data_IF_709305059759
#
_entry.id   IF_709305059759
#
_cell.length_a   1.000
_cell.length_b   1.000
_cell.length_c   1.000
_cell.angle_alpha   90.00
_cell.angle_beta   90.00
_cell.angle_gamma   90.00
#
_symmetry.space_group_name_H-M   'P 1'
#
loop_
_entity.id
_entity.type
_entity.pdbx_description
1 polymer ?
#
# COMPACT_ATOMS: atom_id res chain seq x y z
N UNK A 1 1.70 31.65 6.13
CA UNK A 1 2.00 30.62 4.71
C UNK A 1 1.01 30.08 4.37
N UNK A 2 0.32 30.03 3.30
CA UNK A 2 -0.42 28.44 3.00
C UNK A 2 0.10 27.08 3.53
N UNK A 3 -0.59 26.77 4.37
CA UNK A 3 0.03 25.33 5.19
C UNK A 3 0.42 24.68 3.51
N UNK A 4 2.09 24.25 3.44
CA UNK A 4 2.56 23.57 1.85
C UNK A 4 2.18 22.12 2.01
N UNK A 5 1.74 21.45 3.12
CA UNK A 5 1.38 19.83 3.32
C UNK A 5 -0.07 19.63 3.08
N UNK A 6 -0.85 20.63 3.43
CA UNK A 6 -2.07 20.70 2.92
C UNK A 6 -1.80 20.56 1.05
N UNK A 7 -1.25 22.19 0.85
CA UNK A 7 -1.67 22.07 -0.65
C UNK A 7 -1.00 20.97 -1.45
N UNK A 8 0.26 20.32 -0.94
CA UNK A 8 0.75 18.95 -1.04
C UNK A 8 -0.06 17.77 -1.44
N UNK A 9 -0.98 17.52 -0.05
CA UNK A 9 -1.82 16.57 0.13
C UNK A 9 -3.09 16.56 -0.88
N UNK A 10 -3.15 17.90 -1.05
CA UNK A 10 -4.60 18.14 -2.16
C UNK A 10 -4.08 17.67 -3.25
N UNK A 11 -2.87 17.87 -3.92
CA UNK A 11 -2.16 17.61 -5.33
C UNK A 11 -2.35 16.02 -5.30
N UNK A 12 -1.93 15.46 -4.48
CA UNK A 12 -2.31 13.45 -4.14
C UNK A 12 -3.39 13.30 -4.35
N UNK A 13 -4.33 13.70 -4.17
CA UNK A 13 -5.44 12.74 -4.35
C UNK A 13 -5.98 12.23 -5.03
N UNK A 14 -5.76 12.74 -7.07
CA UNK A 14 -5.76 11.92 -7.75
C UNK A 14 -5.02 10.54 -7.72
N UNK A 15 -3.73 10.57 -7.69
CA UNK A 15 -2.49 9.56 -7.47
C UNK A 15 -2.87 8.33 -6.64
N UNK A 16 -3.37 9.22 -5.18
CA UNK A 16 -4.20 8.38 -4.39
C UNK A 16 -5.25 7.45 -4.61
N UNK A 17 -6.08 8.04 -5.43
CA UNK A 17 -7.21 7.67 -6.03
C UNK A 17 -6.87 6.13 -7.08
N UNK A 18 -6.26 6.28 -7.74
CA UNK A 18 -5.22 5.69 -8.83
C UNK A 18 -5.09 4.47 -8.09
N UNK A 19 -4.69 4.60 -6.87
CA UNK A 19 -4.00 3.52 -5.83
C UNK A 19 -4.96 2.78 -5.11
N UNK A 20 -5.84 3.33 -4.63
CA UNK A 20 -7.71 2.90 -4.09
C UNK A 20 -8.03 2.06 -5.11
N UNK A 21 -8.00 2.61 -6.15
CA UNK A 21 -8.89 2.04 -7.01
C UNK A 21 -8.39 0.30 -7.67
N UNK A 22 -7.11 0.40 -7.62
CA UNK A 22 -6.17 -0.52 -7.88
C UNK A 22 -6.18 -1.94 -6.97
N UNK A 23 -6.26 -1.06 -5.83
CA UNK A 23 -6.87 -2.10 -4.57
C UNK A 23 -7.93 -3.17 -4.36
N UNK A 24 -9.00 -1.66 -4.57
CA UNK A 24 -10.30 -2.44 -4.30
C UNK A 24 -11.43 -2.53 -4.81
N UNK A 25 -11.12 -2.49 -6.52
CA UNK A 25 -11.60 -2.52 -7.59
C UNK A 25 -13.18 -2.26 -7.66
N UNK A 26 -13.22 -0.91 -6.64
CA UNK A 26 -14.63 -0.53 -6.90
C UNK A 26 -14.66 1.37 -6.22
N UNK A 27 -14.64 1.86 -7.19
CA UNK A 27 -15.07 3.16 -7.18
C UNK A 27 -15.40 3.66 -5.69
N UNK A 28 -16.82 3.68 -5.21
CA UNK A 28 -17.04 3.54 -3.73
C UNK A 28 -16.28 3.40 -2.65
N UNK A 29 -15.69 2.32 -2.54
CA UNK A 29 -14.39 1.41 -1.92
C UNK A 29 -13.42 2.51 -2.15
N UNK A 30 -13.17 2.77 -2.78
CA UNK A 30 -11.94 3.42 -3.06
C UNK A 30 -11.96 4.89 -3.10
N UNK A 31 -13.27 5.54 -3.28
CA UNK A 31 -12.93 7.09 -2.35
C UNK A 31 -13.32 7.29 -1.10
N UNK A 32 -13.93 6.22 -0.35
CA UNK A 32 -14.14 5.96 0.99
C UNK A 32 -12.88 5.59 1.69
N UNK A 33 -11.74 4.66 1.20
CA UNK A 33 -10.68 4.42 1.58
C UNK A 33 -9.37 5.87 1.53
N UNK A 34 -9.92 6.53 -0.39
CA UNK A 34 -8.96 7.72 -0.03
C UNK A 34 -9.12 8.97 1.17
N UNK A 35 -11.02 8.52 1.58
CA UNK A 35 -11.30 9.71 2.77
C UNK A 35 -10.53 9.48 3.92
N UNK A 36 -10.77 8.03 4.05
CA UNK A 36 -10.05 7.60 5.26
C UNK A 36 -8.25 7.84 5.79
N UNK A 37 -7.73 8.19 4.50
CA UNK A 37 -6.44 7.80 4.17
C UNK A 37 -5.97 9.46 4.48
N UNK A 38 -6.94 10.27 4.01
CA UNK A 38 -6.21 11.73 4.06
C UNK A 38 -6.77 12.23 5.44
N UNK A 39 -8.30 11.75 6.11
CA UNK A 39 -8.53 11.58 7.51
C UNK A 39 -6.90 11.37 8.51
N UNK A 40 -6.49 10.01 8.14
CA UNK A 40 -5.52 9.67 8.81
C UNK A 40 -4.35 10.27 8.91
N UNK A 41 -3.84 11.05 7.65
CA UNK A 41 -2.44 11.57 7.44
C UNK A 41 -2.55 12.85 8.43
N UNK A 42 -3.80 13.78 8.12
CA UNK A 42 -4.02 14.80 9.08
C UNK A 42 -3.85 14.82 10.23
N UNK A 43 -4.52 13.81 10.89
CA UNK A 43 -4.24 13.30 12.43
C UNK A 43 -2.73 12.88 12.86
N UNK A 44 -1.87 12.47 11.46
CA UNK A 44 -0.63 11.85 11.78
C UNK A 44 0.59 13.23 10.91
N UNK A 45 -0.37 13.95 10.65
CA UNK A 45 1.16 15.47 10.13
C UNK A 45 1.96 15.24 11.03
N UNK A 46 2.15 16.06 12.45
CA UNK A 46 3.46 15.77 12.89
C UNK A 46 4.47 14.63 13.41
N UNK A 47 3.64 13.38 12.13
CA UNK A 47 5.09 12.43 12.40
C UNK A 47 5.15 12.33 10.87
N UNK A 48 4.78 12.97 10.04
CA UNK A 48 5.48 13.14 8.90
C UNK A 48 6.76 14.17 9.11
N UNK A 49 7.96 13.95 8.47
CA UNK A 49 9.20 14.47 8.38
C UNK A 49 9.71 15.43 7.22
N UNK A 50 9.67 16.32 7.52
CA UNK A 50 9.64 17.61 6.24
C UNK A 50 10.84 16.61 5.47
N UNK A 51 10.74 17.25 4.08
CA UNK A 51 12.48 16.85 3.01
C UNK A 51 12.14 15.26 3.24
N UNK A 52 11.36 14.60 3.22
CA UNK A 52 11.05 13.12 2.73
C UNK A 52 10.24 12.95 2.14
N UNK A 53 10.16 11.74 1.23
CA UNK A 53 9.08 11.59 0.35
C UNK A 53 7.42 11.67 0.46
N UNK A 54 6.92 12.45 0.86
CA UNK A 54 5.30 12.77 1.11
C UNK A 54 4.64 11.74 0.19
N UNK A 55 4.68 11.94 -0.97
CA UNK A 55 3.70 10.71 -2.37
C UNK A 55 4.23 9.19 -1.47
N UNK A 56 5.30 8.36 -1.15
CA UNK A 56 5.55 6.82 -0.39
C UNK A 56 4.96 7.07 0.92
N UNK A 57 5.07 8.21 1.80
CA UNK A 57 4.32 8.39 2.96
C UNK A 57 2.97 7.82 2.89
N UNK A 58 2.21 8.84 1.99
CA UNK A 58 0.62 8.85 2.06
C UNK A 58 0.42 7.34 1.24
N UNK A 59 1.00 6.82 0.06
CA UNK A 59 0.39 5.59 -0.25
C UNK A 59 0.98 4.23 0.70
N UNK A 60 1.85 4.72 1.80
CA UNK A 60 1.99 3.61 2.74
C UNK A 60 0.94 4.36 3.82
N UNK A 61 0.61 5.11 3.91
CA UNK A 61 -0.93 4.87 4.83
C UNK A 61 -2.35 4.91 4.38
N UNK A 62 -2.32 4.99 3.28
CA UNK A 62 -3.45 4.74 2.52
C UNK A 62 -3.18 2.74 1.94
N UNK A 63 -2.20 2.27 1.97
CA UNK A 63 -2.19 0.68 1.82
C UNK A 63 -2.47 -0.27 3.44
N UNK A 64 -1.62 0.50 4.27
CA UNK A 64 -1.66 0.39 5.73
C UNK A 64 -3.41 0.33 5.97
N UNK A 65 -4.63 1.21 5.91
CA UNK A 65 -5.67 1.28 5.85
C UNK A 65 -6.27 -0.04 5.39
N UNK A 66 -6.42 -0.24 4.09
CA UNK A 66 -6.29 -1.01 3.18
C UNK A 66 -6.94 -2.69 4.01
N UNK A 67 -5.48 -2.72 3.90
CA UNK A 67 -5.11 -4.21 5.09
C UNK A 67 -5.62 -4.25 6.06
N UNK A 68 -5.80 -2.93 7.29
CA UNK A 68 -7.05 -3.03 8.35
C UNK A 68 -8.31 -3.29 8.29
N UNK A 69 -9.03 -2.75 6.59
CA UNK A 69 -10.54 -3.15 6.51
C UNK A 69 -10.65 -4.42 6.48
N UNK A 70 -9.44 -4.79 5.09
CA UNK A 70 -9.48 -6.76 4.55
C UNK A 70 -9.51 -7.25 5.68
N UNK A 71 -8.66 -6.93 6.70
CA UNK A 71 -8.69 -8.05 7.77
C UNK A 71 -10.09 -7.62 8.74
N UNK A 72 -10.24 -6.77 8.73
CA UNK A 72 -11.86 -6.80 9.61
C UNK A 72 -12.78 -6.98 8.78
N UNK A 73 -12.89 -7.32 7.82
CA UNK A 73 -14.16 -7.33 6.32
C UNK A 73 -14.23 -9.67 6.88
N UNK A 74 -13.43 -10.15 7.44
CA UNK A 74 -13.55 -11.80 7.01
C UNK A 74 -14.87 -11.71 8.88
N UNK A 75 -15.95 -12.45 8.53
CA UNK A 75 -16.07 -13.52 7.34
C UNK A 75 -17.08 -12.72 6.37
N UNK A 76 -17.27 -13.68 5.28
CA UNK A 76 -17.77 -14.16 4.15
C UNK A 76 -19.32 -12.43 3.89
N UNK A 77 -18.62 -11.58 2.98
CA UNK A 77 -18.96 -11.31 2.08
C UNK A 77 -18.58 -11.51 0.59
N UNK A 78 -19.04 -11.53 -0.69
CA UNK A 78 -18.27 -11.52 -1.92
C UNK A 78 -18.28 -9.76 -2.62
N UNK A 79 -17.25 -9.39 -2.61
CA UNK A 79 -16.43 -8.13 -3.03
C UNK A 79 -16.99 -8.47 -4.70
N UNK A 80 -18.05 -7.30 -4.93
CA UNK A 80 -18.42 -7.36 -6.62
C UNK A 80 -17.24 -6.53 -6.84
N UNK A 81 -16.62 -6.85 -7.97
CA UNK A 81 -15.43 -6.61 -9.15
C UNK A 81 -16.04 -5.53 -9.99
N UNK A 82 -15.69 -4.18 -9.39
CA UNK A 82 -15.97 -3.56 -10.43
C UNK A 82 -15.08 -3.00 -11.36
N UNK A 83 -15.01 -2.98 -12.85
CA UNK A 83 -13.92 -2.73 -13.32
C UNK A 83 -13.60 -1.53 -13.36
N UNK A 84 -11.86 -1.32 -13.67
CA UNK A 84 -10.94 -0.38 -12.84
C UNK A 84 -11.66 1.11 -14.86
N UNK A 85 -12.44 0.77 -15.62
CA UNK A 85 -12.75 1.34 -16.61
C UNK A 85 -13.43 2.68 -16.26
N UNK A 86 -12.92 2.87 -15.14
CA UNK A 86 -13.27 4.95 -15.46
C UNK A 86 -12.49 6.02 -14.81
N UNK A 87 -11.43 5.53 -15.42
CA UNK A 87 -10.27 6.36 -15.75
C UNK A 87 -9.86 6.87 -15.90
N UNK A 88 -10.57 6.88 -17.49
CA UNK A 88 -10.56 7.67 -18.32
C UNK A 88 -11.46 9.21 -18.55
N UNK A 89 -11.06 10.06 -18.49
CA UNK A 89 -11.66 11.38 -18.69
C UNK A 89 -11.34 11.52 -20.32
N UNK A 90 -12.81 12.14 -21.11
CA UNK A 90 -13.12 11.98 -22.29
C UNK A 90 -11.99 12.12 -23.34
N UNK A 91 -11.86 10.82 -24.30
CA UNK A 91 -10.86 10.76 -25.43
C UNK A 91 -12.07 10.49 -26.24
N UNK A 92 -11.03 9.93 -27.72
CA UNK A 92 -11.50 9.57 -28.75
C UNK A 92 -12.05 7.99 -28.76
N UNK A 93 -13.39 7.79 -29.60
CA UNK A 93 -13.71 7.05 -29.22
C UNK A 93 -12.31 5.85 -29.20
N UNK A 94 -11.77 5.55 -29.68
CA UNK A 94 -10.45 4.71 -30.32
C UNK A 94 -9.24 4.96 -29.03
N UNK A 95 -9.43 5.98 -28.53
CA UNK A 95 -8.60 6.00 -27.09
C UNK A 95 -9.30 5.37 -26.23
N UNK A 96 -10.26 5.39 -25.98
CA UNK A 96 -11.60 4.90 -24.89
C UNK A 96 -11.51 2.87 -25.13
N UNK A 97 -11.65 2.91 -26.19
CA UNK A 97 -11.40 1.29 -26.40
C UNK A 97 -10.02 0.79 -26.01
N UNK A 98 -8.97 1.19 -26.14
CA UNK A 98 -7.61 0.98 -25.91
C UNK A 98 -7.60 1.07 -24.26
N UNK A 99 -7.72 2.44 -23.79
CA UNK A 99 -7.90 2.60 -22.53
C UNK A 99 -8.74 1.68 -21.54
N UNK A 100 -10.00 1.05 -22.15
CA UNK A 100 -10.21 -0.18 -21.45
C UNK A 100 -9.98 -1.52 -22.08
N UNK A 101 -9.17 -1.69 -22.97
CA UNK A 101 -8.15 -2.73 -23.18
C UNK A 101 -7.20 -3.09 -22.39
N UNK A 102 -6.44 -2.02 -21.85
CA UNK A 102 -5.53 -1.81 -20.87
C UNK A 102 -6.24 -2.12 -19.58
N UNK A 103 -7.70 -1.37 -19.07
CA UNK A 103 -7.68 -1.76 -18.05
C UNK A 103 -8.58 -3.06 -17.50
N UNK A 104 -8.80 -3.45 -18.30
CA UNK A 104 -9.04 -5.04 -18.33
C UNK A 104 -7.69 -5.97 -17.78
N UNK A 105 -6.82 -5.31 -19.02
CA UNK A 105 -5.73 -6.19 -18.72
C UNK A 105 -4.80 -6.37 -17.38
N UNK A 106 -4.91 -4.80 -16.95
CA UNK A 106 -4.71 -4.64 -15.06
C UNK A 106 -5.48 -5.64 -14.48
N UNK A 107 -6.72 -5.56 -14.65
CA UNK A 107 -7.82 -5.93 -13.75
C UNK A 107 -7.69 -7.76 -13.57
N UNK A 108 -6.99 -8.69 -14.45
CA UNK A 108 -6.17 -9.71 -14.47
C UNK A 108 -5.26 -9.95 -13.86
N UNK A 109 -4.07 -8.51 -13.31
CA UNK A 109 -3.25 -9.20 -12.66
C UNK A 109 -3.35 -9.23 -11.28
N UNK A 110 -2.72 -9.98 -10.66
CA UNK A 110 -2.44 -10.64 -9.23
C UNK A 110 -2.68 -9.62 -8.52
N UNK A 111 -3.15 -8.65 -7.55
CA UNK A 111 -3.30 -7.47 -7.02
C UNK A 111 -2.15 -6.79 -6.58
N UNK A 112 -0.70 -7.27 -5.81
CA UNK A 112 0.32 -7.26 -5.41
C UNK A 112 1.29 -6.87 -6.53
N UNK A 113 0.89 -7.28 -7.93
CA UNK A 113 1.78 -7.08 -9.53
C UNK A 113 1.17 -5.92 -10.15
N UNK A 114 -0.23 -5.91 -9.82
CA UNK A 114 -0.85 -4.50 -10.19
C UNK A 114 -0.65 -3.62 -9.18
N UNK A 115 -0.79 -3.28 -8.09
CA UNK A 115 -0.15 -2.14 -7.40
C UNK A 115 1.20 -2.25 -7.12
N UNK A 116 2.53 -2.78 -7.01
CA UNK A 116 3.22 -2.78 -7.77
C UNK A 116 3.75 -1.72 -8.80
N UNK A 117 3.68 -2.28 -10.06
CA UNK A 117 3.16 -1.74 -11.17
C UNK A 117 2.84 -0.03 -11.37
N UNK A 118 1.39 0.03 -10.79
CA UNK A 118 1.51 1.58 -11.20
C UNK A 118 2.01 2.32 -9.74
N UNK A 119 2.55 1.73 -8.89
CA UNK A 119 3.13 2.77 -7.93
C UNK A 119 4.26 2.96 -8.60
N UNK A 120 5.19 2.53 -9.78
CA UNK A 120 6.13 2.75 -9.95
C UNK A 120 5.89 3.25 -11.56
N UNK A 121 4.70 3.28 -12.09
CA UNK A 121 4.99 3.54 -13.54
C UNK A 121 3.90 5.10 -13.43
N UNK A 122 2.79 4.93 -12.89
CA UNK A 122 1.93 6.08 -12.82
C UNK A 122 2.12 7.05 -11.79
N UNK A 123 2.40 6.68 -10.97
CA UNK A 123 3.14 7.47 -9.34
C UNK A 123 4.74 7.29 -9.23
N UNK A 124 5.74 7.22 -10.16
CA UNK A 124 6.93 7.59 -10.27
C UNK A 124 7.84 7.21 -9.08
N UNK A 125 6.90 5.97 -8.44
CA UNK A 125 8.10 5.92 -7.32
C UNK A 125 9.35 4.89 -7.52
N UNK A 126 10.31 5.30 -7.15
CA UNK A 126 11.06 4.39 -6.80
C UNK A 126 11.73 3.14 -6.58
N UNK A 127 11.83 1.90 -7.05
CA UNK A 127 11.83 0.30 -6.22
C UNK A 127 11.40 0.08 -4.70
N UNK A 128 12.69 1.21 -4.36
CA UNK A 128 12.98 1.32 -3.08
C UNK A 128 11.85 1.59 -2.38
N UNK A 129 11.42 3.00 -3.02
CA UNK A 129 10.52 3.81 -1.78
C UNK A 129 9.11 2.78 -1.84
N UNK A 130 8.69 1.79 -3.31
CA UNK A 130 7.62 1.13 -3.60
C UNK A 130 7.98 -0.20 -2.55
N UNK A 131 8.95 -0.38 -2.11
CA UNK A 131 9.60 -1.55 -1.17
C UNK A 131 8.92 -1.41 0.77
N UNK A 132 9.37 -0.01 0.63
CA UNK A 132 8.79 0.53 1.81
C UNK A 132 7.24 0.83 2.16
N UNK A 133 6.63 0.77 0.83
CA UNK A 133 5.15 1.34 0.93
C UNK A 133 4.33 -0.34 1.00
N UNK A 134 4.78 -1.03 0.50
CA UNK A 134 4.35 -2.03 0.41
C UNK A 134 5.17 -3.33 1.90
N UNK A 135 6.26 -3.00 2.61
CA UNK A 135 6.63 -3.97 3.01
C UNK A 135 7.36 -5.00 2.43
N UNK A 136 7.97 -5.13 1.27
CA UNK A 136 8.68 -5.92 0.57
C UNK A 136 9.85 -6.00 0.43
N UNK A 137 10.78 -6.95 0.08
CA UNK A 137 12.21 -6.67 -0.59
C UNK A 137 12.31 -6.08 -2.20
N UNK A 138 13.12 -5.18 -2.13
CA UNK A 138 13.62 -4.51 -3.62
C UNK A 138 13.22 -5.65 -4.72
N UNK A 139 14.31 -6.40 -4.61
CA UNK A 139 13.98 -7.15 -5.59
C UNK A 139 12.87 -8.14 -5.95
N UNK A 140 12.08 -7.98 -4.84
CA UNK A 140 10.44 -8.80 -5.07
C UNK A 140 9.75 -7.72 -5.81
N UNK A 141 10.35 -6.35 -5.56
CA UNK A 141 9.46 -4.98 -6.14
C UNK A 141 9.89 -5.19 -7.57
N UNK A 142 11.34 -5.14 -7.90
CA UNK A 142 11.58 -5.26 -9.38
C UNK A 142 10.84 -6.72 -10.02
N UNK A 143 11.17 -7.99 -9.38
CA UNK A 143 10.48 -9.02 -10.10
C UNK A 143 8.49 -9.13 -10.56
N UNK A 144 8.42 -8.37 -9.48
CA UNK A 144 6.94 -8.30 -9.49
C UNK A 144 6.33 -7.43 -10.45
N UNK A 145 6.98 -6.24 -10.93
CA UNK A 145 7.09 -5.50 -12.19
C UNK A 145 7.25 -5.86 -13.52
N UNK A 146 8.56 -6.39 -13.70
CA UNK A 146 8.94 -7.27 -14.74
C UNK A 146 7.79 -8.30 -14.84
N UNK A 147 7.01 -8.93 -13.99
CA UNK A 147 6.17 -9.83 -14.42
C UNK A 147 4.91 -9.24 -14.69
N UNK A 148 4.69 -7.89 -14.46
CA UNK A 148 3.78 -7.40 -14.36
C UNK A 148 3.61 -6.86 -16.24
N UNK A 149 4.59 -6.13 -16.54
CA UNK A 149 4.59 -5.76 -17.87
C UNK A 149 4.39 -6.98 -18.65
N UNK A 150 5.66 -8.50 -18.30
CA UNK A 150 5.08 -9.50 -19.46
C UNK A 150 4.02 -9.71 -19.67
N UNK A 151 3.32 -9.73 -18.09
CA UNK A 151 1.84 -10.27 -18.47
C UNK A 151 0.92 -9.25 -19.64
N UNK A 152 0.99 -7.65 -18.87
CA UNK A 152 0.40 -6.90 -20.08
C UNK A 152 1.00 -7.06 -21.56
N UNK A 153 1.60 -7.36 -21.43
CA UNK A 153 2.22 -6.93 -23.53
C UNK A 153 1.93 -8.55 -23.98
N UNK A 154 1.86 -9.51 -23.64
CA UNK A 154 0.95 -10.87 -23.62
C UNK A 154 -0.65 -10.67 -23.77
N UNK A 155 -1.02 -10.01 -23.21
CA UNK A 155 -2.42 -9.44 -22.85
C UNK A 155 -3.11 -8.46 -24.20
N UNK A 156 -2.07 -7.34 -24.41
CA UNK A 156 -2.19 -6.21 -25.43
C UNK A 156 -2.09 -6.65 -26.83
N UNK A 157 -0.60 -7.29 -27.18
CA UNK A 157 0.15 -7.28 -28.21
C UNK A 157 -0.11 -8.89 -28.81
N UNK A 158 -0.57 -9.87 -27.90
CA UNK A 158 -1.18 -11.09 -28.35
C UNK A 158 0.23 -11.87 -29.15
N UNK A 159 1.49 -11.97 -28.35
CA UNK A 159 2.32 -12.97 -28.62
C UNK A 159 2.20 -14.30 -28.32
N UNK A 160 1.93 -15.36 -29.45
CA UNK A 160 1.30 -16.96 -29.47
C UNK A 160 2.09 -17.63 -28.01
N UNK A 161 1.47 -18.51 -27.52
CA UNK A 161 2.23 -19.33 -26.56
C UNK A 161 3.21 -19.93 -27.09
N UNK A 162 4.27 -19.40 -26.40
CA UNK A 162 6.13 -19.38 -26.37
C UNK A 162 6.75 -19.62 -25.12
N UNK A 163 6.57 -20.48 -24.64
CA UNK A 163 7.44 -20.55 -23.27
C UNK A 163 7.07 -20.26 -21.85
N UNK A 164 6.16 -20.49 -21.15
CA UNK A 164 6.35 -20.12 -19.92
C UNK A 164 7.23 -20.34 -19.09
N UNK A 165 7.97 -19.27 -18.65
CA UNK A 165 9.14 -19.96 -17.93
C UNK A 165 8.44 -20.85 -16.70
N UNK A 166 8.82 -21.81 -16.68
CA UNK A 166 8.21 -22.84 -15.79
C UNK A 166 8.48 -22.26 -14.13
N UNK A 167 7.14 -21.83 -13.66
CA UNK A 167 7.12 -22.13 -12.13
C UNK A 167 8.66 -22.35 -11.60
N UNK A 168 9.94 -21.15 -11.45
CA UNK A 168 11.03 -21.57 -11.09
C UNK A 168 10.32 -22.02 -9.32
N UNK A 169 10.62 -22.58 -8.30
CA UNK A 169 10.39 -23.02 -7.03
C UNK A 169 10.57 -22.00 -5.89
N UNK A 170 9.74 -21.74 -4.75
CA UNK A 170 10.08 -20.83 -3.83
C UNK A 170 11.40 -21.09 -3.05
N UNK A 171 12.22 -20.41 -2.78
CA UNK A 171 13.26 -20.06 -1.93
C UNK A 171 12.88 -21.40 -1.07
N UNK A 172 14.01 -21.98 -1.32
CA UNK A 172 14.45 -23.87 -0.28
C UNK A 172 14.15 -22.91 1.36
N UNK A 173 13.50 -22.97 2.24
CA UNK A 173 13.78 -22.67 3.43
C UNK A 173 14.94 -23.91 4.05
N UNK A 174 15.80 -22.95 4.04
CA UNK A 174 17.12 -23.79 5.16
C UNK A 174 16.07 -25.08 5.88
N UNK A 175 16.05 -26.02 6.10
CA UNK A 175 15.43 -26.35 7.06
C UNK A 175 16.81 -26.49 8.16
N UNK A 176 16.59 -26.17 9.19
CA UNK A 176 17.78 -25.73 10.40
C UNK A 176 17.33 -27.31 10.93
N UNK A 177 18.38 -28.12 11.36
CA UNK A 177 18.35 -28.96 12.06
C UNK A 177 17.54 -28.87 13.57
N UNK A 178 16.69 -29.74 13.72
CA UNK A 178 16.22 -29.89 15.26
C UNK A 178 17.38 -30.93 16.12
N UNK A 179 18.18 -30.21 17.13
CA UNK A 179 18.39 -30.40 17.98
C UNK A 179 18.99 -29.90 19.40
N UNK A 180 18.04 -30.23 19.57
CA UNK A 180 18.19 -30.60 21.75
C UNK A 180 18.64 -29.30 22.73
N UNK A 181 17.97 -28.79 22.93
CA UNK A 181 17.98 -28.47 24.84
C UNK A 181 18.75 -27.45 25.21
N UNK A 182 17.97 -26.33 25.82
CA UNK A 182 18.62 -25.45 27.12
C UNK A 182 17.87 -24.86 27.05
N UNK A 183 17.81 -23.89 28.52
CA UNK A 183 16.94 -23.24 29.28
C UNK A 183 16.66 -21.61 28.74
N UNK A 184 15.45 -21.52 29.09
CA UNK A 184 14.62 -20.40 28.91
C UNK A 184 15.22 -18.80 29.87
N UNK A 185 14.95 -17.86 28.60
CA UNK A 185 15.42 -16.72 29.09
C UNK A 185 14.69 -16.02 30.57
N UNK A 186 15.20 -15.26 31.58
CA UNK A 186 14.23 -14.67 32.44
C UNK A 186 13.45 -14.09 31.96
N UNK A 187 12.37 -13.38 32.74
CA UNK A 187 11.92 -12.22 32.40
C UNK A 187 12.15 -10.99 33.05
N UNK A 188 12.37 -10.14 31.92
CA UNK A 188 12.76 -8.45 32.60
C UNK A 188 11.93 -7.66 33.24
N UNK A 189 12.03 -7.60 34.78
CA UNK A 189 11.09 -6.97 35.05
C UNK A 189 11.37 -5.60 34.73
N UNK A 190 10.31 -4.72 34.42
CA UNK A 190 9.93 -3.50 34.17
C UNK A 190 9.98 -2.67 35.77
N UNK A 191 10.66 -2.03 36.33
CA UNK A 191 9.93 -1.17 37.68
C UNK A 191 8.91 -0.52 37.27
N UNK A 192 7.82 -0.12 38.37
CA UNK A 192 6.71 0.17 37.96
C UNK A 192 7.04 1.90 39.41
N UNK A 193 7.27 2.58 38.47
CA UNK A 193 7.17 4.03 39.16
C UNK A 193 6.07 4.59 39.55
N UNK A 194 6.19 4.22 40.91
CA UNK A 194 4.94 5.22 41.77
C UNK A 194 5.65 6.69 41.85
N UNK A 195 4.85 7.13 40.95
CA UNK A 195 5.18 9.01 41.24
C UNK A 195 3.68 9.02 42.28
N UNK A 196 4.14 9.22 43.81
CA UNK A 196 3.34 9.92 45.09
C UNK A 196 3.57 11.06 44.70
N UNK A 197 2.28 12.18 44.03
CA UNK A 197 2.34 13.69 44.62
C UNK A 197 1.75 13.55 46.12
N UNK A 198 3.03 13.38 46.80
CA UNK A 198 2.72 14.30 48.50
C UNK A 198 3.33 15.74 47.89
N UNK A 199 2.65 16.82 47.93
CA UNK A 199 2.96 18.34 48.43
C UNK A 199 1.86 18.62 49.23
N UNK A 200 2.64 18.14 50.30
CA UNK A 200 1.48 19.06 51.61
C UNK A 200 2.98 20.85 51.47
N UNK A 201 2.00 21.87 51.69
CA UNK A 201 1.93 22.83 52.50
C UNK A 201 1.68 24.32 51.95
N UNK A 202 0.68 25.02 52.78
CA UNK A 202 0.76 26.32 53.16
C UNK A 202 0.61 27.57 51.80
N UNK A 203 -0.23 28.15 52.20
CA UNK A 203 -0.93 29.23 52.59
C UNK A 203 -2.64 29.43 53.26
N UNK A 204 -2.73 29.98 54.00
CA UNK A 204 -2.24 31.00 55.04
C UNK A 204 -3.84 31.97 55.04
N UNK A 205 -4.07 31.78 57.03
CA UNK A 205 -4.78 32.50 57.54
C UNK A 205 -4.96 34.03 57.35
N UNK A 206 -5.86 34.80 56.51
CA UNK A 206 -6.61 35.34 57.84
C UNK A 206 -7.97 36.42 56.53
#
# INVERSE_FOLDING_TARGET
MPDSFHDDLIAMLPRLRIQALALTRSRAAAEDLVQDTVVNALAARAQFRPGTNLAAWLHRILRNRFISDMRKRRPNVPIEDAPIGSLAAAADPADRLVAQELARALDRLPADQRETLLLVTLQGLSCEEVAEVTGSAVGTVKSRVFRARAALERALLGEAAGETPAATPAPRRHRRHAGTGGPAPRAVSLPRNELAIETGRAAGSV
#
